data_IF_163463820015
#
_entry.id   IF_163463820015
#
_cell.length_a   1.000
_cell.length_b   1.000
_cell.length_c   1.000
_cell.angle_alpha   90.00
_cell.angle_beta   90.00
_cell.angle_gamma   90.00
#
_symmetry.space_group_name_H-M   'P 1'
#
loop_
_entity.id
_entity.type
_entity.pdbx_description
1 polymer ?
#
# COMPACT_ATOMS: atom_id res chain seq x y z
N UNK A 1 -40.60 -28.21 -12.17
CA UNK A 1 -38.79 -29.07 -12.27
C UNK A 1 -38.05 -28.24 -10.80
N UNK A 2 -38.21 -28.34 -9.67
CA UNK A 2 -37.26 -28.05 -9.02
C UNK A 2 -35.32 -27.58 -8.90
N UNK A 3 -34.79 -26.60 -8.96
CA UNK A 3 -33.66 -26.69 -8.41
C UNK A 3 -33.72 -25.30 -6.90
N UNK A 4 -34.04 -26.31 -6.03
CA UNK A 4 -34.00 -25.75 -4.52
C UNK A 4 -32.53 -24.93 -5.10
N UNK A 5 -32.29 -23.68 -4.40
CA UNK A 5 -31.31 -22.99 -4.07
C UNK A 5 -30.49 -23.87 -2.71
N UNK A 6 -29.06 -24.41 -3.20
CA UNK A 6 -28.28 -25.27 -1.92
C UNK A 6 -28.33 -23.69 -1.00
N UNK A 7 -28.34 -24.20 0.45
CA UNK A 7 -28.38 -23.23 1.73
C UNK A 7 -26.49 -23.06 1.72
N UNK A 8 -26.06 -21.87 1.64
CA UNK A 8 -24.88 -21.52 1.82
C UNK A 8 -23.92 -22.44 2.57
N UNK A 9 -22.94 -23.07 3.15
CA UNK A 9 -22.44 -23.68 4.30
C UNK A 9 -22.69 -22.54 5.47
N UNK A 10 -22.30 -21.47 5.48
CA UNK A 10 -22.51 -20.98 6.43
C UNK A 10 -23.86 -20.77 7.40
N UNK A 11 -25.12 -21.38 6.95
CA UNK A 11 -26.38 -20.59 7.01
C UNK A 11 -27.01 -22.48 8.01
N UNK A 12 -26.14 -23.65 8.05
CA UNK A 12 -26.18 -24.26 8.84
C UNK A 12 -25.70 -24.81 10.16
N UNK A 13 -24.53 -23.50 10.72
CA UNK A 13 -23.73 -23.70 12.09
C UNK A 13 -24.69 -22.88 13.09
N UNK A 14 -24.87 -24.23 14.32
CA UNK A 14 -25.38 -23.28 15.56
C UNK A 14 -25.00 -22.01 16.13
N UNK A 15 -25.53 -21.40 16.49
CA UNK A 15 -25.67 -20.09 17.02
C UNK A 15 -24.03 -20.03 17.86
N UNK A 16 -24.32 -21.34 18.48
CA UNK A 16 -23.14 -21.34 19.47
C UNK A 16 -21.64 -21.38 19.03
N UNK A 17 -21.58 -22.56 18.01
CA UNK A 17 -20.32 -22.66 16.88
C UNK A 17 -20.21 -21.06 16.67
N UNK A 18 -20.98 -20.17 15.88
CA UNK A 18 -20.66 -18.89 15.30
C UNK A 18 -20.24 -17.79 16.23
N UNK A 19 -20.66 -18.38 17.89
CA UNK A 19 -19.89 -17.49 18.57
C UNK A 19 -18.73 -17.91 19.14
N UNK A 20 -18.34 -18.94 19.27
CA UNK A 20 -17.03 -19.50 19.11
C UNK A 20 -16.32 -18.89 17.90
N UNK A 21 -16.73 -19.22 16.95
CA UNK A 21 -15.70 -18.41 15.73
C UNK A 21 -15.44 -17.37 15.69
N UNK A 22 -16.33 -16.25 16.21
CA UNK A 22 -16.49 -15.56 16.56
C UNK A 22 -15.61 -14.72 17.66
N UNK A 23 -15.63 -15.09 18.19
CA UNK A 23 -14.59 -15.30 19.80
C UNK A 23 -13.47 -15.19 19.20
N UNK A 24 -12.69 -16.78 19.18
CA UNK A 24 -11.69 -16.91 18.37
C UNK A 24 -10.66 -16.15 17.58
N UNK A 25 -11.41 -15.71 16.64
CA UNK A 25 -11.04 -14.72 15.49
C UNK A 25 -10.54 -13.70 16.11
N UNK A 26 -11.42 -13.48 17.43
CA UNK A 26 -11.32 -11.87 17.72
C UNK A 26 -10.58 -11.99 18.89
N UNK A 27 -9.65 -13.15 19.69
CA UNK A 27 -9.09 -13.32 20.34
C UNK A 27 -7.62 -13.32 20.02
N UNK A 28 -7.48 -13.95 18.63
CA UNK A 28 -6.11 -13.79 17.72
C UNK A 28 -5.97 -12.41 16.80
N UNK A 29 -6.96 -11.74 16.92
CA UNK A 29 -6.45 -10.38 16.01
C UNK A 29 -6.13 -9.54 17.44
N UNK A 30 -6.59 -9.58 18.57
CA UNK A 30 -6.24 -8.83 19.99
C UNK A 30 -4.56 -9.40 20.57
N UNK A 31 -4.20 -10.62 20.27
CA UNK A 31 -2.72 -11.64 20.59
C UNK A 31 -1.75 -11.24 19.32
N UNK A 32 -1.96 -10.42 18.42
CA UNK A 32 -1.68 -9.78 16.90
C UNK A 32 -1.59 -8.62 17.35
N UNK A 33 -2.30 -7.45 17.82
CA UNK A 33 -2.24 -6.58 18.20
C UNK A 33 -1.78 -6.07 19.42
N UNK A 34 -1.76 -7.06 20.61
CA UNK A 34 -0.72 -6.51 21.65
C UNK A 34 0.77 -7.32 21.73
N UNK A 35 1.04 -7.86 20.62
CA UNK A 35 2.13 -8.37 20.75
C UNK A 35 2.64 -9.59 21.75
N UNK A 36 1.24 -10.33 22.07
CA UNK A 36 1.56 -11.17 22.89
C UNK A 36 2.25 -12.27 22.09
N UNK A 37 3.40 -13.40 22.95
CA UNK A 37 3.73 -14.47 22.26
C UNK A 37 2.71 -15.23 21.53
N UNK A 38 3.28 -15.34 20.33
CA UNK A 38 2.34 -16.85 19.13
C UNK A 38 3.38 -17.89 19.08
N UNK A 39 2.63 -18.58 18.65
CA UNK A 39 3.36 -19.90 18.40
C UNK A 39 4.48 -20.18 17.47
N UNK A 40 5.37 -20.44 18.18
CA UNK A 40 6.81 -20.42 17.01
C UNK A 40 6.69 -20.80 15.49
N UNK A 41 5.99 -22.29 15.22
CA UNK A 41 5.76 -22.82 14.12
C UNK A 41 5.19 -21.89 13.45
N UNK A 42 4.25 -21.52 13.74
CA UNK A 42 3.12 -20.50 12.58
C UNK A 42 4.13 -19.15 12.42
N UNK A 43 4.11 -18.62 13.18
CA UNK A 43 5.50 -17.44 12.93
C UNK A 43 6.29 -17.92 11.92
N UNK A 44 7.21 -18.99 11.97
CA UNK A 44 8.20 -19.21 10.97
C UNK A 44 7.14 -20.01 10.01
N UNK A 45 6.46 -20.13 10.04
CA UNK A 45 5.40 -20.64 8.48
C UNK A 45 5.17 -19.39 7.81
N UNK A 46 4.86 -18.34 8.22
CA UNK A 46 4.21 -17.35 7.91
C UNK A 46 5.26 -15.95 7.76
N UNK A 47 6.72 -16.40 7.93
CA UNK A 47 7.97 -15.17 7.22
C UNK A 47 7.72 -14.84 6.39
N UNK A 48 8.09 -15.97 5.34
CA UNK A 48 8.43 -16.09 3.84
C UNK A 48 7.17 -14.72 3.45
N UNK A 49 5.83 -15.08 3.93
CA UNK A 49 4.72 -14.43 3.54
C UNK A 49 4.81 -12.79 3.96
N UNK A 50 5.41 -12.49 4.69
CA UNK A 50 5.12 -11.28 5.82
C UNK A 50 6.36 -10.73 5.40
N UNK A 51 7.33 -11.08 4.43
CA UNK A 51 8.85 -10.41 4.17
C UNK A 51 8.20 -10.14 2.87
N UNK A 52 7.16 -10.77 2.24
CA UNK A 52 6.67 -10.13 0.45
C UNK A 52 5.39 -9.35 0.89
N UNK A 53 4.53 -9.29 1.83
CA UNK A 53 4.02 -8.31 2.39
C UNK A 53 4.40 -7.00 3.06
N UNK A 54 5.41 -6.75 3.27
CA UNK A 54 6.56 -5.91 3.03
C UNK A 54 6.62 -5.18 2.08
N UNK A 55 7.46 -5.95 0.75
CA UNK A 55 7.59 -5.09 -0.08
C UNK A 55 6.11 -4.43 -0.74
N UNK A 56 5.36 -5.27 -0.35
CA UNK A 56 4.24 -4.96 -1.47
C UNK A 56 3.85 -4.29 -0.74
N UNK A 57 3.97 -3.48 0.62
CA UNK A 57 3.18 -2.05 1.22
C UNK A 57 4.38 -0.94 1.01
N UNK A 58 5.73 -1.96 0.82
CA UNK A 58 6.55 -0.29 0.26
C UNK A 58 6.57 -0.14 -1.18
N UNK A 59 5.70 -0.98 -2.30
CA UNK A 59 5.18 -0.86 -3.65
C UNK A 59 4.38 0.43 -3.23
N UNK A 60 3.40 0.29 -2.52
CA UNK A 60 2.31 0.79 -2.37
C UNK A 60 2.69 2.33 -2.31
N UNK A 61 3.09 2.71 -1.03
CA UNK A 61 4.12 3.65 -0.41
C UNK A 61 4.49 4.44 -1.29
N UNK A 62 5.72 3.75 -2.53
CA UNK A 62 6.51 4.35 -3.30
C UNK A 62 5.80 4.77 -4.30
N UNK A 63 4.64 4.66 -4.77
CA UNK A 63 3.47 4.84 -6.25
C UNK A 63 3.02 5.93 -5.21
N UNK A 64 2.24 6.05 -4.12
CA UNK A 64 2.16 7.77 -4.09
C UNK A 64 2.69 8.70 -3.45
N UNK A 65 3.79 8.29 -3.32
CA UNK A 65 5.05 9.46 -2.70
C UNK A 65 5.89 10.08 -4.51
N UNK A 66 5.60 9.21 -5.22
CA UNK A 66 6.06 9.48 -6.51
C UNK A 66 5.31 9.98 -7.62
N UNK A 67 3.98 9.91 -7.44
CA UNK A 67 3.34 10.58 -7.94
C UNK A 67 3.12 12.30 -7.36
N UNK A 68 3.24 12.08 -6.38
CA UNK A 68 3.79 13.28 -5.53
C UNK A 68 4.76 14.33 -6.13
N UNK A 69 5.53 13.11 -5.99
CA UNK A 69 7.40 14.08 -6.20
C UNK A 69 6.58 14.61 -8.14
N UNK A 70 6.48 13.17 -9.22
CA UNK A 70 6.18 14.50 -10.14
C UNK A 70 5.35 15.47 -10.41
N UNK A 71 4.25 15.63 -9.59
CA UNK A 71 3.34 16.87 -9.67
C UNK A 71 4.69 18.32 -8.83
N UNK A 72 4.76 17.90 -8.03
CA UNK A 72 5.79 18.77 -7.47
C UNK A 72 6.94 19.54 -8.39
N UNK A 73 7.29 17.93 -9.01
CA UNK A 73 8.56 18.61 -10.61
C UNK A 73 7.85 19.33 -11.38
N UNK A 74 6.24 18.89 -11.82
CA UNK A 74 5.91 19.90 -13.01
C UNK A 74 5.97 21.19 -12.70
N UNK A 75 5.11 21.27 -11.11
CA UNK A 75 4.64 22.95 -10.47
C UNK A 75 5.95 23.57 -10.86
N UNK A 76 7.40 22.86 -10.07
CA UNK A 76 8.48 24.01 -10.48
C UNK A 76 9.43 24.00 -11.82
N UNK A 77 8.97 23.20 -12.40
CA UNK A 77 9.32 23.39 -13.93
C UNK A 77 8.64 24.35 -14.80
N UNK A 78 7.57 24.30 -14.55
CA UNK A 78 6.94 25.32 -15.31
C UNK A 78 7.24 26.73 -14.29
N UNK A 79 7.18 26.68 -12.93
CA UNK A 79 7.31 28.28 -12.84
C UNK A 79 8.52 28.31 -13.00
N UNK A 80 10.14 28.00 -13.55
CA UNK A 80 11.20 28.38 -13.31
C UNK A 80 11.33 28.72 -15.19
N UNK A 81 10.51 28.04 -16.16
CA UNK A 81 10.64 28.07 -17.30
C UNK A 81 9.56 29.28 -17.69
N UNK A 82 8.79 30.03 -16.68
CA UNK A 82 8.15 31.07 -17.50
C UNK A 82 9.16 32.27 -16.83
N UNK A 83 9.38 32.07 -15.96
CA UNK A 83 10.51 33.40 -14.93
C UNK A 83 11.77 33.40 -16.20
N UNK A 84 12.46 32.49 -16.67
CA UNK A 84 13.41 32.45 -17.19
C UNK A 84 13.17 33.01 -19.01
N UNK A 85 11.72 32.70 -19.32
CA UNK A 85 11.69 32.85 -20.42
C UNK A 85 10.83 34.56 -20.58
N UNK A 86 10.18 35.37 -19.40
CA UNK A 86 10.53 36.20 -19.40
C UNK A 86 11.48 36.85 -19.26
N UNK A 87 12.72 36.33 -18.38
CA UNK A 87 13.90 37.45 -18.71
C UNK A 87 14.33 37.00 -20.08
N UNK A 88 13.94 36.26 -20.75
CA UNK A 88 14.51 35.83 -22.19
C UNK A 88 14.27 37.31 -23.01
N UNK A 89 12.99 36.87 -22.90
CA UNK A 89 11.80 38.33 -23.55
C UNK A 89 12.38 39.63 -23.09
N UNK A 90 12.58 39.72 -21.92
CA UNK A 90 13.08 41.35 -21.75
C UNK A 90 14.25 41.52 -22.29
N UNK A 91 15.63 40.31 -21.92
CA UNK A 91 16.95 40.75 -22.74
C UNK A 91 16.79 40.61 -24.22
N UNK A 92 15.82 40.42 -25.03
CA UNK A 92 15.48 40.58 -26.28
C UNK A 92 14.94 41.96 -26.44
N UNK A 93 14.04 43.00 -25.51
CA UNK A 93 13.78 43.87 -25.84
C UNK A 93 14.76 45.01 -25.79
N UNK A 94 15.53 44.86 -24.71
CA UNK A 94 16.53 45.82 -24.33
C UNK A 94 17.61 45.52 -25.65
N UNK A 95 17.42 44.61 -25.71
CA UNK A 95 19.02 44.17 -27.51
C UNK A 95 18.45 45.11 -28.27
N UNK A 96 17.23 45.32 -28.66
CA UNK A 96 16.34 46.02 -29.80
C UNK A 96 16.43 47.62 -29.39
N UNK A 97 17.05 48.19 -27.98
CA UNK A 97 17.37 49.67 -27.94
C UNK A 97 19.03 49.98 -27.70
N UNK A 98 19.51 48.58 -27.69
CA UNK A 98 21.55 48.97 -27.65
C UNK A 98 21.85 48.41 -29.14
N UNK A 99 22.85 49.14 -29.71
CA UNK A 99 23.33 48.81 -30.76
C UNK A 99 24.56 48.34 -30.55
N UNK A 100 25.21 48.71 -29.46
CA UNK A 100 26.67 47.76 -29.19
C UNK A 100 26.73 46.58 -28.93
N UNK A 101 28.09 46.26 -28.75
CA UNK A 101 28.04 44.69 -28.61
C UNK A 101 27.27 44.21 -27.42
N UNK A 102 26.69 44.66 -26.25
CA UNK A 102 25.83 44.40 -25.46
C UNK A 102 24.85 44.23 -25.83
N UNK A 103 24.06 44.82 -26.21
CA UNK A 103 22.41 44.51 -27.08
C UNK A 103 22.86 43.19 -28.11
N UNK A 104 24.15 43.26 -29.14
CA UNK A 104 24.45 42.07 -29.42
C UNK A 104 23.94 40.62 -28.52
N UNK A 105 25.11 40.83 -27.40
CA UNK A 105 24.97 39.69 -26.26
C UNK A 105 23.20 39.91 -25.38
N UNK A 106 22.97 40.28 -25.48
CA UNK A 106 21.82 40.69 -24.73
C UNK A 106 20.32 40.00 -25.49
N UNK A 107 20.92 39.84 -26.96
CA UNK A 107 19.39 39.29 -27.51
C UNK A 107 20.11 37.61 -27.48
N UNK A 108 21.58 37.22 -27.74
CA UNK A 108 21.73 36.43 -28.12
C UNK A 108 21.39 35.26 -27.16
N UNK A 109 21.79 35.81 -25.62
CA UNK A 109 21.45 35.16 -24.39
C UNK A 109 20.27 35.20 -24.16
N UNK A 110 19.32 36.24 -24.51
CA UNK A 110 17.79 36.32 -24.56
C UNK A 110 16.85 35.03 -25.30
N UNK A 111 17.48 35.20 -26.65
CA UNK A 111 17.28 33.32 -27.79
C UNK A 111 17.52 32.51 -27.11
N UNK A 112 19.05 32.42 -26.19
CA UNK A 112 19.18 31.09 -25.34
C UNK A 112 18.44 30.56 -24.33
N UNK A 113 18.24 31.70 -23.70
CA UNK A 113 16.96 31.64 -22.44
C UNK A 113 15.55 31.30 -22.98
N UNK A 114 15.31 31.63 -24.00
CA UNK A 114 13.47 31.34 -24.21
C UNK A 114 14.02 29.82 -25.14
N UNK A 115 14.67 29.51 -25.69
CA UNK A 115 14.82 28.38 -26.12
C UNK A 115 15.04 27.59 -25.24
N UNK A 116 15.86 27.31 -24.06
CA UNK A 116 15.76 26.45 -22.92
C UNK A 116 14.71 26.63 -21.78
N UNK A 117 14.09 27.57 -22.02
CA UNK A 117 12.46 27.45 -21.42
C UNK A 117 11.66 26.68 -22.16
N UNK A 118 11.52 27.08 -23.37
CA UNK A 118 10.43 26.00 -24.50
C UNK A 118 11.06 24.40 -24.42
N UNK A 119 12.33 24.00 -24.35
CA UNK A 119 12.76 22.61 -24.16
C UNK A 119 12.45 22.27 -22.35
N UNK A 120 12.50 23.00 -21.77
CA UNK A 120 12.28 22.36 -20.50
C UNK A 120 10.64 21.98 -20.13
N UNK A 121 9.57 22.81 -21.22
CA UNK A 121 8.34 22.85 -21.05
C UNK A 121 8.06 21.67 -21.93
N UNK A 122 8.75 21.13 -23.17
CA UNK A 122 8.85 19.95 -23.44
C UNK A 122 8.85 18.77 -22.66
N UNK A 123 9.59 19.03 -21.62
CA UNK A 123 9.10 17.65 -20.36
C UNK A 123 7.66 17.79 -19.86
N UNK A 124 7.10 18.70 -19.78
CA UNK A 124 5.54 18.57 -18.93
C UNK A 124 4.58 17.34 -19.54
N UNK A 125 4.46 16.88 -20.66
CA UNK A 125 4.34 16.13 -21.76
C UNK A 125 4.16 14.68 -21.16
N UNK A 126 5.95 14.01 -21.23
CA UNK A 126 6.50 13.01 -20.84
C UNK A 126 6.15 12.74 -19.30
N UNK A 127 6.19 13.99 -18.64
CA UNK A 127 5.87 13.83 -17.16
C UNK A 127 4.23 13.58 -16.60
N UNK A 128 3.35 14.04 -17.84
CA UNK A 128 2.16 14.15 -17.56
C UNK A 128 1.36 12.38 -18.10
N UNK A 129 2.31 11.62 -18.73
CA UNK A 129 1.86 10.91 -19.11
C UNK A 129 2.78 9.46 -17.79
N UNK A 130 4.10 10.03 -17.21
CA UNK A 130 3.95 9.39 -16.43
C UNK A 130 3.78 9.33 -15.06
N UNK A 131 2.85 10.60 -14.59
CA UNK A 131 2.09 10.50 -13.57
C UNK A 131 1.00 9.55 -14.13
N UNK A 132 0.17 9.72 -15.09
CA UNK A 132 -1.17 8.74 -15.44
C UNK A 132 -0.89 7.42 -15.40
N UNK A 133 0.29 6.69 -15.71
CA UNK A 133 1.17 5.49 -16.01
C UNK A 133 1.19 5.48 -14.68
N UNK A 134 1.77 5.56 -13.56
CA UNK A 134 2.05 5.50 -12.24
C UNK A 134 0.43 5.87 -11.31
N UNK A 135 -0.37 6.66 -11.50
CA UNK A 135 -1.52 6.62 -11.22
C UNK A 135 -2.43 5.68 -11.27
N UNK A 136 -2.34 4.93 -12.54
CA UNK A 136 -3.43 3.88 -12.92
C UNK A 136 -2.51 2.87 -12.86
N UNK A 137 -1.81 2.54 -12.27
CA UNK A 137 -0.81 0.99 -11.73
C UNK A 137 -0.97 1.21 -10.02
N UNK A 138 -0.88 2.36 -9.71
CA UNK A 138 -1.58 2.55 -8.28
C UNK A 138 -2.63 2.12 -7.80
N UNK A 139 -3.69 2.06 -8.79
CA UNK A 139 -5.45 2.63 -8.86
C UNK A 139 -5.79 1.17 -9.32
N UNK A 140 -5.25 0.87 -10.42
CA UNK A 140 -5.82 -0.94 -10.94
C UNK A 140 -4.90 -1.98 -9.77
N UNK A 141 -3.14 -2.26 -10.44
CA UNK A 141 -2.40 -3.47 -10.23
C UNK A 141 -2.77 -3.31 -8.66
N UNK A 142 -2.04 -2.22 -8.13
CA UNK A 142 -1.94 -2.18 -6.43
C UNK A 142 -3.18 -2.38 -5.67
N UNK A 143 -4.00 -1.86 -6.28
CA UNK A 143 -4.97 -1.54 -5.44
C UNK A 143 -6.27 -3.53 -5.88
N UNK A 144 -6.03 -3.83 -6.38
CA UNK A 144 -6.81 -5.15 -6.98
C UNK A 144 -5.72 -6.43 -6.02
N UNK A 145 -4.46 -5.91 -6.18
CA UNK A 145 -3.76 -6.82 -5.10
C UNK A 145 -4.12 -6.84 -3.51
N UNK A 146 -4.14 -5.14 -3.48
CA UNK A 146 -4.70 -5.11 -1.85
C UNK A 146 -5.52 -5.63 -1.48
N UNK A 147 -6.98 -5.86 -2.33
CA UNK A 147 -8.09 -6.54 -2.53
C UNK A 147 -7.78 -8.63 -1.84
N UNK A 148 -6.94 -8.47 -2.79
CA UNK A 148 -6.78 -10.13 -2.55
C UNK A 148 -5.81 -10.40 -1.45
N UNK A 149 -4.71 -9.88 -0.74
CA UNK A 149 -3.74 -9.37 0.38
C UNK A 149 -5.04 -9.57 1.66
N UNK A 150 -5.82 -8.42 1.33
CA UNK A 150 -7.00 -8.50 2.65
C UNK A 150 -7.76 -9.77 2.99
N UNK A 151 -8.35 -10.43 1.51
CA UNK A 151 -8.87 -11.61 1.93
C UNK A 151 -8.20 -12.68 2.32
N UNK A 152 -7.18 -12.91 1.79
CA UNK A 152 -5.99 -13.84 2.38
C UNK A 152 -5.50 -13.51 4.00
N UNK A 153 -5.40 -12.21 4.33
CA UNK A 153 -4.99 -12.04 6.01
C UNK A 153 -6.34 -12.43 6.80
N UNK A 154 -7.71 -11.62 6.50
CA UNK A 154 -8.73 -12.47 6.73
C UNK A 154 -8.81 -13.98 7.08
N UNK A 155 -8.40 -14.77 5.83
CA UNK A 155 -8.60 -16.31 6.20
C UNK A 155 -7.63 -16.70 6.92
N UNK A 156 -6.10 -16.05 6.92
CA UNK A 156 -4.83 -16.03 8.04
C UNK A 156 -5.83 -15.95 9.61
N UNK A 157 -6.22 -15.03 9.51
CA UNK A 157 -6.67 -15.00 10.97
C UNK A 157 -7.80 -15.77 11.63
N UNK A 158 -8.65 -15.95 10.73
CA UNK A 158 -9.44 -17.04 10.89
C UNK A 158 -9.12 -18.15 11.15
N UNK A 159 -8.10 -18.73 10.15
CA UNK A 159 -7.30 -19.96 10.62
C UNK A 159 -6.38 -20.38 11.72
N UNK A 160 -5.57 -19.12 12.41
CA UNK A 160 -5.24 -19.02 13.41
C UNK A 160 -5.81 -18.68 14.63
N UNK A 161 -7.01 -18.21 14.70
CA UNK A 161 -8.16 -18.54 15.49
C UNK A 161 -8.50 -19.81 15.88
N UNK A 162 -8.85 -20.09 14.85
CA UNK A 162 -9.04 -22.26 14.99
C UNK A 162 -8.43 -22.78 15.53
N UNK A 163 -7.17 -22.60 15.51
CA UNK A 163 -5.84 -23.42 15.96
C UNK A 163 -5.95 -23.10 17.09
N UNK A 164 -5.80 -21.83 17.55
CA UNK A 164 -5.86 -21.66 19.19
C UNK A 164 -7.18 -22.21 19.32
N UNK A 165 -8.14 -22.32 19.39
CA UNK A 165 -9.49 -22.76 19.93
C UNK A 165 -8.76 -24.69 19.98
N UNK A 166 -8.55 -24.74 18.82
CA UNK A 166 -8.31 -26.70 18.85
C UNK A 166 -6.87 -26.76 20.20
N UNK A 167 -6.59 -25.71 20.05
CA UNK A 167 -4.99 -25.79 21.05
C UNK A 167 -5.85 -25.86 22.22
N UNK A 168 -6.77 -25.02 22.89
CA UNK A 168 -7.48 -24.95 24.20
C UNK A 168 -8.48 -26.45 24.17
N UNK A 169 -9.34 -26.16 23.39
CA UNK A 169 -10.13 -27.48 23.53
C UNK A 169 -9.35 -29.05 24.08
N UNK A 170 -8.19 -29.13 23.00
CA UNK A 170 -7.34 -30.22 23.48
C UNK A 170 -6.73 -30.47 24.90
N UNK A 171 -6.57 -29.47 25.77
CA UNK A 171 -6.10 -29.36 26.88
C UNK A 171 -7.31 -29.89 27.68
N UNK A 172 -8.48 -29.08 27.17
CA UNK A 172 -9.49 -29.85 28.04
C UNK A 172 -9.82 -31.60 28.05
N UNK A 173 -9.47 -31.91 27.24
CA UNK A 173 -9.73 -33.46 26.37
C UNK A 173 -8.33 -34.26 26.60
N UNK A 174 -7.28 -33.29 27.48
CA UNK A 174 -6.47 -34.56 28.11
C UNK A 174 -6.46 -35.64 28.96
N UNK A 175 -6.01 -36.88 29.00
CA UNK A 175 -6.85 -37.70 29.73
C UNK A 175 -5.90 -37.84 31.06
N UNK A 176 -5.17 -36.63 31.31
CA UNK A 176 -4.06 -36.61 32.36
C UNK A 176 -4.84 -35.82 33.53
N UNK A 177 -5.47 -34.66 32.40
CA UNK A 177 -6.54 -33.88 33.53
C UNK A 177 -7.10 -34.38 34.04
N UNK A 178 -7.83 -35.86 33.60
CA UNK A 178 -8.40 -36.52 35.25
C UNK A 178 -7.93 -37.27 35.70
N UNK A 179 -6.54 -37.42 35.66
CA UNK A 179 -5.30 -38.22 37.02
C UNK A 179 -5.14 -36.82 37.85
N UNK A 180 -6.01 -35.46 37.67
CA UNK A 180 -5.73 -34.29 38.14
C UNK A 180 -6.96 -34.30 39.30
N UNK A 181 -8.12 -35.07 39.02
CA UNK A 181 -9.30 -34.99 39.74
C UNK A 181 -8.79 -36.37 40.53
N UNK A 182 -7.46 -37.44 40.45
CA UNK A 182 -7.51 -38.29 41.12
C UNK A 182 -7.15 -38.07 42.73
N UNK A 183 -6.36 -37.09 42.50
CA UNK A 183 -6.19 -36.01 43.87
C UNK A 183 -6.63 -35.47 44.50
N UNK A 184 -7.91 -35.48 44.39
CA UNK A 184 -8.58 -35.21 44.92
C UNK A 184 -10.13 -36.19 45.76
N UNK A 185 -9.86 -37.37 44.95
CA UNK A 185 -10.22 -38.59 45.36
C UNK A 185 -9.41 -39.62 46.56
N UNK A 186 -8.55 -39.37 46.63
CA UNK A 186 -7.87 -40.09 48.09
C UNK A 186 -8.22 -38.79 49.29
N UNK A 187 -9.36 -38.63 50.06
CA UNK A 187 -9.49 -38.29 51.17
C UNK A 187 -9.55 -39.57 52.10
#
# INVERSE_FOLDING_TARGET
MDSFGQPRPEDNQSVVSRMQKKYWKTKQVFIKATGKKEDEHLVASDAELDAKLEVFHSVQETCTELLKIIEKYQLRLNVISEEENELGLFLKFQAERDATQAGKMMDATGKALCSSAKQRLALCTPLSRLKQEVATFSQRAVSDTLMTINRMEQARTEYRGALLWMKDVSQELDPDTLKQMEKFRKV
#
